data_IF_698525558579
#
_entry.id   IF_698525558579
#
_cell.length_a   1.000
_cell.length_b   1.000
_cell.length_c   1.000
_cell.angle_alpha   90.00
_cell.angle_beta   90.00
_cell.angle_gamma   90.00
#
_symmetry.space_group_name_H-M   'P 1'
#
loop_
_entity.id
_entity.type
_entity.pdbx_description
1 polymer ?
#
# COMPACT_ATOMS: atom_id res chain seq x y z
N UNK A 1 -25.02 -1.30 -6.62
CA UNK A 1 -23.49 -1.07 -6.53
C UNK A 1 -23.21 -2.68 -6.90
N UNK A 2 -21.68 -2.34 -7.33
CA UNK A 2 -20.84 -3.53 -7.63
C UNK A 2 -20.27 -3.33 -6.18
N UNK A 3 -19.62 -4.60 -6.05
CA UNK A 3 -18.62 -4.46 -4.40
C UNK A 3 -17.45 -4.39 -5.03
N UNK A 4 -16.82 -3.58 -4.22
CA UNK A 4 -15.60 -3.10 -3.80
C UNK A 4 -14.46 -4.69 -3.73
N UNK A 5 -13.71 -5.26 -4.02
CA UNK A 5 -12.25 -5.84 -3.40
C UNK A 5 -11.50 -5.60 -3.79
N UNK A 6 -11.01 -4.88 -2.06
CA UNK A 6 -9.77 -4.63 -2.11
C UNK A 6 -8.49 -5.76 -1.32
N UNK A 7 -7.02 -5.31 -1.34
CA UNK A 7 -6.62 -6.04 -0.73
C UNK A 7 -5.15 -5.19 0.09
N UNK A 8 -5.26 -5.78 1.66
CA UNK A 8 -4.45 -4.98 2.69
C UNK A 8 -3.37 -5.55 2.61
N UNK A 9 -2.55 -4.69 2.23
CA UNK A 9 -1.13 -4.75 1.82
C UNK A 9 0.05 -5.95 2.76
N UNK A 10 -0.36 -5.92 3.56
CA UNK A 10 0.56 -6.81 4.46
C UNK A 10 0.02 -8.37 4.27
N UNK A 11 -0.85 -9.09 3.36
CA UNK A 11 -0.98 -10.03 2.79
C UNK A 11 0.18 -10.49 2.24
N UNK A 12 1.16 -9.85 1.59
CA UNK A 12 2.66 -9.82 1.05
C UNK A 12 3.65 -9.96 1.97
N UNK A 13 3.24 -10.34 3.02
CA UNK A 13 4.70 -10.28 4.16
C UNK A 13 5.95 -9.35 3.71
N UNK A 14 7.16 -10.36 3.10
CA UNK A 14 8.39 -9.46 2.88
C UNK A 14 8.58 -8.82 1.92
N UNK A 15 7.53 -8.75 1.03
CA UNK A 15 7.55 -7.82 -0.08
C UNK A 15 7.16 -6.18 0.50
N UNK A 16 6.25 -6.57 1.44
CA UNK A 16 5.50 -5.38 1.69
C UNK A 16 4.67 -4.55 0.88
N UNK A 17 4.52 -3.28 0.73
CA UNK A 17 3.88 -2.36 0.18
C UNK A 17 4.29 -2.52 -1.62
N UNK A 18 5.61 -2.05 -1.34
CA UNK A 18 5.64 -2.18 -2.58
C UNK A 18 5.24 -3.36 -3.63
N UNK A 19 5.74 -4.57 -3.46
CA UNK A 19 5.20 -5.67 -4.20
C UNK A 19 4.06 -6.10 -4.46
N UNK A 20 3.56 -5.54 -3.45
CA UNK A 20 2.41 -5.73 -2.86
C UNK A 20 1.44 -5.27 -4.42
N UNK A 21 1.61 -3.26 -4.87
CA UNK A 21 1.33 -2.63 -5.53
C UNK A 21 1.57 -3.23 -7.00
N UNK A 22 2.87 -3.83 -6.96
CA UNK A 22 3.23 -4.49 -8.29
C UNK A 22 2.49 -5.82 -8.71
N UNK A 23 1.90 -6.61 -7.34
CA UNK A 23 1.49 -8.01 -7.98
C UNK A 23 -0.12 -7.94 -8.13
N UNK A 24 -0.82 -7.04 -7.69
CA UNK A 24 -2.10 -6.61 -7.56
C UNK A 24 -2.95 -6.79 -8.93
N UNK A 25 -2.62 -6.09 -9.78
CA UNK A 25 -2.90 -6.03 -10.84
C UNK A 25 -2.97 -7.12 -12.03
N UNK A 26 -1.65 -8.36 -11.45
CA UNK A 26 -1.70 -10.08 -12.51
C UNK A 26 -2.81 -10.63 -11.16
N UNK A 27 -3.26 -10.29 -10.07
CA UNK A 27 -4.40 -10.91 -9.04
C UNK A 27 -5.31 -10.10 -9.45
N UNK A 28 -5.94 -9.57 -10.64
CA UNK A 28 -7.04 -9.14 -11.49
C UNK A 28 -7.66 -8.12 -10.13
N UNK A 29 -6.86 -7.29 -9.50
CA UNK A 29 -7.38 -6.35 -8.15
C UNK A 29 -7.17 -5.14 -9.08
N UNK A 30 -7.89 -3.78 -8.61
CA UNK A 30 -7.78 -2.79 -9.15
C UNK A 30 -7.61 -1.76 -7.42
N UNK A 31 -8.04 -1.95 -6.23
CA UNK A 31 -7.99 -1.23 -5.13
C UNK A 31 -7.11 -1.99 -4.18
N UNK A 32 -6.11 -1.26 -3.38
CA UNK A 32 -5.81 -1.55 -2.19
C UNK A 32 -5.59 -0.84 -0.72
N UNK A 33 -5.43 -0.91 0.04
CA UNK A 33 -5.28 -0.78 1.50
C UNK A 33 -3.38 -0.54 2.26
N UNK A 34 -3.57 0.42 2.34
CA UNK A 34 -2.15 0.84 2.60
C UNK A 34 -2.25 1.20 4.20
N UNK A 35 -1.41 0.15 4.73
CA UNK A 35 -0.97 0.65 6.18
C UNK A 35 -0.57 1.41 6.92
N UNK A 36 -1.25 2.14 7.49
CA UNK A 36 -0.17 3.65 8.13
C UNK A 36 0.10 3.19 9.67
N UNK A 37 1.40 3.17 9.69
CA UNK A 37 2.48 2.32 10.66
C UNK A 37 3.22 3.51 11.76
N UNK A 38 3.60 3.71 12.80
CA UNK A 38 4.82 4.45 12.87
C UNK A 38 5.93 3.67 12.38
N UNK A 39 7.19 4.71 12.79
CA UNK A 39 8.76 3.94 12.25
C UNK A 39 9.19 2.81 13.24
N UNK A 40 8.66 2.57 14.27
CA UNK A 40 8.80 1.39 15.45
C UNK A 40 8.53 0.52 14.71
N UNK A 41 7.18 0.54 14.28
CA UNK A 41 6.30 -0.68 14.18
C UNK A 41 6.49 -1.84 12.66
N UNK A 42 6.76 -0.66 11.82
CA UNK A 42 7.94 -0.70 10.36
C UNK A 42 8.98 -1.62 10.59
N UNK A 43 10.00 -1.42 11.76
CA UNK A 43 11.00 -1.83 12.11
C UNK A 43 10.92 -3.00 12.68
N UNK A 44 9.86 -3.12 13.28
CA UNK A 44 9.28 -4.55 14.25
C UNK A 44 9.03 -5.33 13.38
N UNK A 45 8.35 -5.32 12.27
CA UNK A 45 8.03 -6.19 11.16
C UNK A 45 9.12 -6.44 10.43
N UNK A 46 10.09 -5.53 10.55
CA UNK A 46 11.25 -6.10 9.14
C UNK A 46 11.10 -5.71 7.66
N UNK A 47 9.82 -4.40 7.72
CA UNK A 47 9.40 -3.51 6.74
C UNK A 47 9.97 -2.40 6.62
N UNK A 48 10.17 -2.33 5.21
CA UNK A 48 10.18 -0.87 4.76
C UNK A 48 9.25 0.02 5.22
N UNK A 49 9.65 1.13 5.61
CA UNK A 49 8.59 2.04 6.01
C UNK A 49 7.53 2.75 4.49
N UNK A 50 6.14 2.84 4.53
CA UNK A 50 5.76 3.05 3.66
C UNK A 50 4.44 4.40 3.79
N UNK A 51 3.65 4.25 4.54
CA UNK A 51 2.98 5.45 5.43
C UNK A 51 3.33 5.44 6.92
N UNK A 52 2.99 6.61 7.50
CA UNK A 52 3.35 6.87 8.97
C UNK A 52 2.55 7.68 9.05
N UNK A 53 2.06 8.14 10.77
CA UNK A 53 1.74 9.70 10.90
C UNK A 53 2.81 10.53 10.54
N UNK A 54 3.84 10.57 9.98
CA UNK A 54 4.82 11.74 9.90
C UNK A 54 5.06 11.83 8.14
N UNK A 55 4.35 11.16 7.60
CA UNK A 55 4.75 10.90 5.98
C UNK A 55 3.88 12.12 5.82
N UNK A 56 5.44 13.32 4.78
CA UNK A 56 5.46 14.32 4.13
C UNK A 56 4.18 14.06 2.79
N UNK A 57 3.80 15.42 2.63
CA UNK A 57 2.90 15.45 1.13
C UNK A 57 3.71 14.94 0.06
N UNK A 58 5.22 15.04 0.11
CA UNK A 58 5.71 14.57 -1.07
C UNK A 58 6.15 13.26 -1.01
N UNK A 59 6.45 12.85 0.11
CA UNK A 59 6.39 11.19 -0.06
C UNK A 59 4.76 10.54 -0.22
N UNK A 60 3.87 10.97 -0.24
CA UNK A 60 2.48 10.62 -0.62
C UNK A 60 2.19 10.91 -1.92
N UNK A 61 2.66 11.89 -2.69
CA UNK A 61 2.49 12.47 -4.11
C UNK A 61 3.53 10.93 -4.86
N UNK A 62 4.74 10.68 -4.13
CA UNK A 62 5.50 9.54 -4.68
C UNK A 62 4.74 7.78 -4.54
N UNK A 63 4.09 7.96 -3.56
CA UNK A 63 3.36 6.46 -3.43
C UNK A 63 1.80 7.11 -4.34
N UNK A 64 1.08 7.77 -4.82
CA UNK A 64 0.56 8.20 -5.91
C UNK A 64 0.58 7.61 -6.94
N UNK A 65 1.85 8.04 -7.26
CA UNK A 65 2.55 7.80 -9.12
C UNK A 65 2.93 6.53 -8.56
N UNK A 66 3.07 5.74 -7.68
CA UNK A 66 3.67 4.19 -8.06
C UNK A 66 2.15 3.32 -7.86
N UNK A 67 1.15 4.17 -7.21
CA UNK A 67 -0.35 3.01 -7.68
C UNK A 67 -0.63 3.44 -8.82
N UNK A 68 -1.20 4.56 -9.68
CA UNK A 68 -0.77 5.48 -10.88
C UNK A 68 -0.48 4.50 -11.89
N UNK A 69 1.21 4.22 -11.55
CA UNK A 69 1.62 3.44 -12.64
C UNK A 69 0.95 2.19 -13.21
N UNK A 70 0.34 1.37 -11.74
CA UNK A 70 -0.41 0.02 -11.80
C UNK A 70 -2.03 -0.05 -12.08
N UNK A 71 -2.12 1.44 -12.15
CA UNK A 71 -3.46 1.31 -12.24
C UNK A 71 -4.19 0.88 -10.89
N UNK A 72 -3.55 1.18 -9.78
CA UNK A 72 -4.32 0.61 -8.77
C UNK A 72 -4.87 1.92 -7.81
N UNK A 73 -6.28 1.82 -6.92
CA UNK A 73 -6.73 2.81 -6.25
C UNK A 73 -6.57 2.46 -4.89
N UNK A 74 -6.66 3.42 -4.19
CA UNK A 74 -6.35 3.60 -2.47
C UNK A 74 -7.81 3.47 -2.56
N UNK A 75 -8.48 2.35 -1.47
CA UNK A 75 -10.42 2.03 -1.05
C UNK A 75 -9.79 2.87 0.21
N UNK A 76 -8.92 2.13 0.96
CA UNK A 76 -8.67 2.83 2.63
C UNK A 76 -7.24 2.61 3.09
N UNK A 77 -7.12 3.19 4.50
CA UNK A 77 -5.88 3.19 4.98
C UNK A 77 -6.42 2.79 6.06
N UNK A 78 -5.40 1.57 6.65
CA UNK A 78 -5.39 0.93 8.18
C UNK A 78 -4.35 1.57 9.11
#
# INVERSE_FOLDING_TARGET
MAVLVSCHTDCYGGLGVAGAIELLPEAGLSFVELPVRTVAEWERLRLAPTLTPDTSLHQLDRIQRLLDRHGLSVSSCD
#
